data_IF_295731222902
#
_entry.id   IF_295731222902
#
_cell.length_a   1.000
_cell.length_b   1.000
_cell.length_c   1.000
_cell.angle_alpha   90.00
_cell.angle_beta   90.00
_cell.angle_gamma   90.00
#
_symmetry.space_group_name_H-M   'P 1'
#
loop_
_entity.id
_entity.type
_entity.pdbx_description
1 polymer ?
#
# COMPACT_ATOMS: atom_id res chain seq x y z
N UNK A 1 17.40 23.80 -16.59
CA UNK A 1 19.16 22.94 -16.96
C UNK A 1 19.80 21.68 -16.93
N UNK A 2 18.37 20.97 -16.50
CA UNK A 2 18.02 19.34 -16.28
C UNK A 2 17.38 19.46 -17.54
N UNK A 3 16.35 19.48 -18.48
CA UNK A 3 15.39 19.07 -19.95
C UNK A 3 16.48 19.62 -20.86
N UNK A 4 17.32 19.72 -20.96
CA UNK A 4 17.88 19.29 -22.24
C UNK A 4 18.95 18.30 -22.15
N UNK A 5 19.02 17.23 -21.30
CA UNK A 5 19.35 15.86 -20.90
C UNK A 5 18.27 14.87 -21.78
N UNK A 6 17.19 15.26 -21.45
CA UNK A 6 16.17 13.94 -21.56
C UNK A 6 15.44 14.00 -23.16
N UNK A 7 15.75 15.16 -24.07
CA UNK A 7 15.54 14.94 -25.85
C UNK A 7 16.84 15.01 -26.67
N UNK A 8 17.80 14.49 -26.28
CA UNK A 8 19.07 13.95 -26.76
C UNK A 8 19.20 12.69 -27.56
N UNK A 9 19.07 12.73 -29.15
CA UNK A 9 19.33 11.45 -30.01
C UNK A 9 19.78 10.34 -28.98
N UNK A 10 21.16 10.50 -28.09
CA UNK A 10 21.90 9.83 -27.39
C UNK A 10 21.42 9.04 -26.48
N UNK A 11 20.15 9.60 -25.96
CA UNK A 11 19.50 8.98 -24.79
C UNK A 11 18.51 7.82 -25.44
N UNK A 12 17.62 8.28 -26.26
CA UNK A 12 17.16 6.83 -27.14
C UNK A 12 17.96 5.88 -27.70
N UNK A 13 18.94 6.51 -27.94
CA UNK A 13 20.32 5.25 -28.41
C UNK A 13 20.65 3.99 -27.49
N UNK A 14 20.74 4.87 -26.00
CA UNK A 14 21.42 4.33 -24.90
C UNK A 14 20.58 3.75 -24.20
N UNK A 15 19.15 3.84 -24.11
CA UNK A 15 17.64 2.93 -23.59
C UNK A 15 17.38 1.80 -24.90
N UNK A 16 17.60 2.23 -26.39
CA UNK A 16 17.63 1.07 -27.45
C UNK A 16 18.56 0.20 -27.25
N UNK A 17 19.98 0.73 -26.84
CA UNK A 17 20.90 -0.52 -26.77
C UNK A 17 20.84 -1.52 -25.21
N UNK A 18 20.09 -1.12 -24.21
CA UNK A 18 19.84 -2.03 -23.32
C UNK A 18 18.50 -2.52 -23.16
N UNK A 19 17.74 -2.28 -24.39
CA UNK A 19 16.51 -3.23 -24.16
C UNK A 19 16.71 -4.23 -25.36
N UNK A 20 17.96 -3.64 -26.00
CA UNK A 20 18.14 -4.81 -27.19
C UNK A 20 19.09 -5.97 -26.80
N UNK A 21 19.96 -5.52 -25.68
CA UNK A 21 20.77 -6.49 -25.11
C UNK A 21 20.13 -7.50 -24.04
N UNK A 22 19.24 -6.87 -23.36
CA UNK A 22 18.18 -7.32 -22.25
C UNK A 22 17.75 -8.47 -23.34
N UNK A 23 16.65 -8.84 -24.54
CA UNK A 23 16.04 -9.00 -25.25
C UNK A 23 16.58 -10.27 -26.09
N UNK A 24 17.82 -10.18 -26.56
CA UNK A 24 18.95 -10.97 -27.17
C UNK A 24 19.61 -12.12 -25.75
N UNK A 25 19.72 -11.62 -24.44
CA UNK A 25 19.80 -12.39 -23.68
C UNK A 25 18.64 -13.16 -23.33
N UNK A 26 18.02 -12.67 -23.14
CA UNK A 26 16.49 -13.61 -23.10
C UNK A 26 16.46 -14.65 -24.21
N UNK A 27 16.48 -14.48 -25.32
CA UNK A 27 16.47 -14.94 -26.80
C UNK A 27 17.39 -16.49 -26.43
N UNK A 28 19.14 -15.46 -26.01
CA UNK A 28 19.35 -16.80 -25.74
C UNK A 28 19.76 -18.06 -24.78
N UNK A 29 18.96 -17.47 -23.85
CA UNK A 29 18.08 -18.25 -22.78
C UNK A 29 17.28 -19.04 -23.10
N UNK A 30 16.41 -18.69 -23.55
CA UNK A 30 15.30 -19.39 -24.09
C UNK A 30 15.48 -20.39 -25.70
N UNK A 31 17.00 -19.86 -26.32
CA UNK A 31 16.99 -20.86 -27.47
C UNK A 31 17.83 -22.20 -26.79
N UNK A 32 18.53 -21.79 -25.74
CA UNK A 32 19.52 -22.75 -24.65
C UNK A 32 19.01 -23.68 -24.38
N UNK A 33 17.34 -23.63 -23.44
CA UNK A 33 16.51 -24.03 -23.34
C UNK A 33 15.69 -24.85 -24.01
N UNK A 34 15.33 -24.45 -25.25
CA UNK A 34 14.48 -25.41 -26.27
C UNK A 34 15.60 -26.62 -27.00
N UNK A 35 16.67 -26.41 -27.02
CA UNK A 35 17.43 -27.41 -27.25
C UNK A 35 18.39 -28.18 -26.41
N UNK A 36 17.72 -28.21 -24.66
CA UNK A 36 17.88 -29.24 -23.86
C UNK A 36 16.37 -30.05 -23.07
N UNK A 37 15.47 -29.53 -23.85
CA UNK A 37 13.90 -30.26 -23.64
C UNK A 37 13.76 -31.42 -24.56
N UNK A 38 14.76 -31.27 -26.04
CA UNK A 38 14.32 -32.38 -27.14
C UNK A 38 14.93 -33.33 -27.75
N UNK A 39 15.42 -33.94 -26.53
CA UNK A 39 16.29 -35.09 -27.15
C UNK A 39 16.76 -36.27 -25.73
N UNK A 40 15.11 -36.81 -25.40
CA UNK A 40 15.63 -38.07 -25.52
C UNK A 40 15.18 -39.28 -24.64
N UNK A 41 14.15 -40.47 -25.53
CA UNK A 41 13.32 -41.34 -24.53
C UNK A 41 14.79 -42.18 -24.08
N UNK A 42 14.40 -42.76 -22.57
CA UNK A 42 15.37 -43.60 -21.59
C UNK A 42 14.79 -45.12 -21.91
N UNK A 43 15.83 -45.44 -22.88
CA UNK A 43 16.46 -46.64 -22.89
C UNK A 43 17.47 -47.57 -21.81
N UNK A 44 16.79 -48.41 -20.79
CA UNK A 44 17.33 -49.22 -19.51
C UNK A 44 18.05 -50.27 -20.64
N UNK A 45 19.17 -50.30 -19.88
CA UNK A 45 19.68 -51.79 -20.63
C UNK A 45 20.21 -52.18 -19.03
N UNK A 46 20.29 -53.15 -18.44
CA UNK A 46 21.25 -53.70 -17.65
C UNK A 46 21.97 -55.02 -18.06
N UNK A 47 23.40 -54.93 -17.15
CA UNK A 47 24.18 -56.20 -17.40
C UNK A 47 25.45 -55.86 -16.48
N UNK A 48 26.29 -56.29 -16.00
CA UNK A 48 26.42 -57.52 -15.15
C UNK A 48 27.98 -57.88 -15.48
N UNK A 49 29.42 -58.16 -14.78
CA UNK A 49 30.56 -58.59 -15.45
C UNK A 49 31.39 -58.14 -15.09
N UNK A 50 32.84 -58.87 -14.12
CA UNK A 50 34.20 -58.43 -13.93
C UNK A 50 35.16 -58.26 -14.87
N UNK A 51 36.32 -57.97 -14.84
CA UNK A 51 37.38 -58.51 -13.86
C UNK A 51 38.47 -57.55 -13.98
N UNK A 52 39.06 -57.13 -13.21
CA UNK A 52 41.03 -57.07 -12.87
C UNK A 52 41.86 -55.81 -13.05
N UNK A 53 42.56 -55.08 -12.37
CA UNK A 53 43.75 -54.85 -12.04
C UNK A 53 44.83 -53.76 -12.68
N UNK A 54 45.65 -53.27 -12.02
CA UNK A 54 46.92 -52.52 -12.36
C UNK A 54 46.39 -50.84 -12.52
N UNK A 55 46.80 -49.52 -12.06
CA UNK A 55 47.60 -49.27 -11.13
C UNK A 55 48.71 -48.46 -11.33
N UNK A 56 49.06 -47.70 -11.34
CA UNK A 56 50.06 -46.52 -11.05
C UNK A 56 49.24 -45.04 -10.88
N UNK A 57 49.63 -44.61 -9.58
CA UNK A 57 49.14 -43.18 -9.39
C UNK A 57 49.25 -42.36 -10.23
N UNK A 58 48.62 -41.32 -10.95
CA UNK A 58 49.20 -40.10 -10.82
C UNK A 58 48.06 -39.06 -9.67
N UNK A 59 48.64 -38.27 -9.19
CA UNK A 59 48.32 -37.27 -8.28
C UNK A 59 47.03 -36.86 -8.49
N UNK A 60 45.93 -37.39 -7.27
CA UNK A 60 45.00 -36.41 -6.83
C UNK A 60 45.21 -34.62 -7.03
N UNK A 61 44.78 -34.56 -8.32
CA UNK A 61 45.17 -32.99 -8.64
C UNK A 61 44.28 -32.36 -7.50
N UNK A 62 44.81 -31.77 -6.28
CA UNK A 62 44.42 -31.02 -5.64
C UNK A 62 44.46 -29.89 -6.45
N UNK A 63 44.01 -29.57 -7.43
CA UNK A 63 43.71 -28.36 -8.29
C UNK A 63 42.60 -28.13 -9.13
N UNK A 64 41.58 -29.18 -8.82
CA UNK A 64 40.16 -28.95 -9.88
C UNK A 64 39.52 -27.40 -8.68
N UNK A 65 39.93 -27.04 -8.24
CA UNK A 65 39.42 -25.75 -7.40
C UNK A 65 40.06 -25.03 -8.20
N UNK A 66 39.62 -24.36 -9.80
CA UNK A 66 39.99 -23.45 -10.67
C UNK A 66 39.05 -23.43 -11.64
N UNK A 67 38.19 -22.87 -11.25
CA UNK A 67 37.52 -21.66 -11.86
C UNK A 67 35.87 -21.29 -11.65
N UNK A 68 35.71 -19.54 -11.09
CA UNK A 68 34.18 -19.25 -11.05
C UNK A 68 33.25 -19.69 -11.95
N UNK A 69 34.14 -19.74 -13.25
CA UNK A 69 33.76 -20.08 -14.82
C UNK A 69 32.70 -21.17 -14.75
N UNK A 70 33.08 -22.14 -14.27
CA UNK A 70 32.62 -23.10 -14.82
C UNK A 70 31.36 -23.53 -14.61
N UNK A 71 30.72 -24.76 -14.80
CA UNK A 71 29.29 -24.87 -15.17
C UNK A 71 28.84 -25.87 -13.57
N UNK A 72 29.59 -26.71 -13.29
CA UNK A 72 29.18 -26.62 -11.95
C UNK A 72 28.56 -25.54 -10.63
N UNK A 73 29.97 -24.70 -10.70
CA UNK A 73 30.20 -23.47 -9.44
C UNK A 73 28.71 -22.62 -9.75
N UNK A 74 28.62 -22.57 -11.21
CA UNK A 74 27.17 -21.58 -11.87
C UNK A 74 26.02 -22.23 -11.48
N UNK A 75 26.12 -23.12 -11.65
CA UNK A 75 24.40 -24.21 -10.90
C UNK A 75 24.72 -23.91 -10.28
N UNK A 76 25.63 -24.53 -9.08
CA UNK A 76 25.48 -24.43 -7.41
C UNK A 76 24.94 -23.42 -6.66
N UNK A 77 25.86 -21.97 -7.50
CA UNK A 77 25.27 -20.65 -7.34
C UNK A 77 24.05 -20.19 -7.20
N UNK A 78 23.52 -20.74 -8.40
CA UNK A 78 22.55 -20.37 -9.03
C UNK A 78 21.14 -21.00 -8.42
N UNK A 79 21.71 -22.42 -7.90
CA UNK A 79 20.56 -22.86 -6.80
C UNK A 79 20.51 -23.07 -5.51
N UNK A 80 21.80 -22.34 -4.93
CA UNK A 80 21.97 -21.29 -3.58
C UNK A 80 21.10 -20.39 -3.55
N UNK A 81 20.66 -19.34 -4.46
CA UNK A 81 20.59 -17.57 -4.79
C UNK A 81 19.40 -18.13 -4.78
N UNK A 82 18.70 -18.23 -5.65
CA UNK A 82 17.24 -18.64 -6.45
C UNK A 82 16.77 -20.11 -5.33
N UNK A 83 16.74 -20.73 -4.04
CA UNK A 83 16.59 -21.03 -3.09
C UNK A 83 16.87 -20.38 -1.83
N UNK A 84 17.66 -19.52 -1.51
CA UNK A 84 16.96 -18.35 -0.26
C UNK A 84 15.98 -17.06 -1.26
N UNK A 85 16.32 -17.05 -2.14
CA UNK A 85 14.84 -16.00 -2.65
C UNK A 85 13.71 -16.50 -2.20
N UNK A 86 13.47 -17.51 -3.09
CA UNK A 86 12.42 -18.07 -2.72
C UNK A 86 11.54 -18.87 -1.61
N UNK A 87 12.54 -18.83 -0.46
CA UNK A 87 12.17 -18.97 0.47
C UNK A 87 11.95 -18.01 1.33
N UNK A 88 12.38 -16.88 1.38
CA UNK A 88 12.21 -15.55 1.68
C UNK A 88 10.52 -14.88 0.74
N UNK A 89 10.65 -14.92 -0.35
CA UNK A 89 9.50 -15.07 -1.11
C UNK A 89 8.34 -15.57 0.09
N UNK A 90 8.28 -17.23 0.09
CA UNK A 90 7.37 -17.88 0.85
C UNK A 90 7.08 -17.54 2.05
N UNK A 91 8.11 -17.22 3.08
CA UNK A 91 8.11 -16.17 4.09
C UNK A 91 7.01 -14.92 3.73
N UNK A 92 7.32 -14.78 2.94
CA UNK A 92 6.70 -13.02 2.70
C UNK A 92 5.37 -13.80 2.09
N UNK A 93 5.17 -14.48 1.71
CA UNK A 93 3.59 -14.87 1.28
C UNK A 93 2.44 -15.63 2.21
N UNK A 94 3.38 -15.94 3.03
CA UNK A 94 2.63 -16.90 4.48
C UNK A 94 2.25 -15.57 5.22
N UNK A 95 2.89 -14.29 5.73
CA UNK A 95 2.75 -13.35 6.32
C UNK A 95 1.97 -12.27 5.95
N UNK A 96 2.01 -11.53 4.25
CA UNK A 96 0.74 -11.41 3.56
C UNK A 96 -0.52 -11.82 3.76
N UNK A 97 -0.69 -13.22 3.46
CA UNK A 97 -2.13 -13.84 3.54
C UNK A 97 -2.32 -13.44 4.86
N UNK A 98 -1.78 -14.03 6.01
CA UNK A 98 -2.16 -13.87 7.35
C UNK A 98 -2.71 -12.55 7.56
N UNK A 99 -2.37 -11.58 7.07
CA UNK A 99 -2.57 -10.03 6.86
C UNK A 99 -3.79 -10.00 6.43
N UNK A 100 -3.81 -10.21 5.33
CA UNK A 100 -5.14 -10.47 4.36
C UNK A 100 -6.46 -11.51 4.94
N UNK A 101 -5.86 -11.99 5.84
CA UNK A 101 -7.18 -13.18 6.45
C UNK A 101 -7.10 -14.20 5.86
N UNK A 102 -6.28 -14.56 4.94
CA UNK A 102 -6.20 -15.82 4.83
C UNK A 102 -4.90 -16.76 5.45
N UNK A 103 -4.33 -17.90 5.42
CA UNK A 103 -3.06 -18.72 5.29
C UNK A 103 -3.53 -19.92 4.37
N UNK A 104 -2.17 -20.59 4.31
CA UNK A 104 -2.38 -22.32 3.51
C UNK A 104 -2.49 -23.31 4.63
N UNK A 105 -3.30 -24.27 4.00
CA UNK A 105 -3.21 -25.21 4.97
C UNK A 105 -2.97 -26.78 4.02
N UNK A 106 -2.25 -27.52 4.94
CA UNK A 106 -1.81 -28.58 4.45
C UNK A 106 -3.44 -29.12 3.95
N UNK A 107 -3.77 -30.24 3.05
CA UNK A 107 -5.12 -30.55 2.84
C UNK A 107 -5.85 -29.52 2.86
N UNK A 108 -6.70 -28.25 3.22
CA UNK A 108 -6.97 -27.26 3.44
C UNK A 108 -8.18 -27.44 1.94
N UNK A 109 -9.61 -26.55 2.06
CA UNK A 109 -10.68 -27.06 1.59
C UNK A 109 -10.06 -25.92 -0.05
N UNK A 110 -8.92 -25.06 -0.05
CA UNK A 110 -8.69 -24.56 -1.50
C UNK A 110 -9.87 -23.20 -1.91
N UNK A 111 -9.70 -22.21 -1.60
CA UNK A 111 -10.80 -21.26 -1.93
C UNK A 111 -10.03 -20.25 -2.56
N UNK A 112 -11.09 -19.19 -3.46
CA UNK A 112 -10.51 -18.01 -4.14
C UNK A 112 -10.35 -16.89 -3.46
N UNK A 113 -9.16 -16.01 -3.76
CA UNK A 113 -9.23 -14.81 -2.45
C UNK A 113 -10.38 -13.76 -3.39
N UNK A 114 -10.64 -12.67 -2.23
CA UNK A 114 -11.43 -12.11 -2.74
C UNK A 114 -10.05 -10.90 -3.72
N UNK A 115 -10.61 -9.91 -5.11
CA UNK A 115 -9.85 -9.40 -5.86
C UNK A 115 -8.79 -7.82 -5.17
N UNK A 116 -9.70 -7.06 -3.87
CA UNK A 116 -8.86 -6.43 -3.67
C UNK A 116 -8.09 -6.98 -2.27
N UNK A 117 -7.69 -7.90 -1.71
CA UNK A 117 -6.95 -9.14 -0.83
C UNK A 117 -5.42 -9.65 -1.64
N UNK A 118 -6.23 -10.07 -3.32
CA UNK A 118 -4.99 -10.46 -4.20
C UNK A 118 -4.25 -9.75 -4.55
N UNK A 119 -4.97 -8.31 -4.72
CA UNK A 119 -4.09 -6.74 -5.12
C UNK A 119 -3.18 -6.74 -3.83
N UNK A 120 -3.27 -6.48 -2.74
CA UNK A 120 -2.79 -6.01 -1.27
C UNK A 120 -1.58 -7.57 -1.36
N UNK A 121 -2.24 -8.48 -0.89
CA UNK A 121 -1.09 -9.79 -1.26
C UNK A 121 0.36 -9.75 -2.30
N UNK A 122 -0.48 -9.77 -3.58
CA UNK A 122 0.58 -9.63 -4.33
C UNK A 122 1.55 -8.56 -4.60
N UNK A 123 1.06 -7.24 -4.09
CA UNK A 123 1.92 -5.88 -3.95
C UNK A 123 3.09 -6.03 -2.59
N UNK A 124 2.04 -6.70 -1.33
CA UNK A 124 3.67 -7.25 -0.50
C UNK A 124 4.42 -8.11 -0.71
N UNK A 125 4.14 -9.15 -1.76
CA UNK A 125 5.04 -9.95 -2.46
C UNK A 125 6.15 -9.44 -2.99
N UNK A 126 5.50 -8.60 -4.03
CA UNK A 126 6.36 -7.77 -4.94
C UNK A 126 7.33 -6.79 -4.15
N UNK A 127 7.05 -6.32 -3.08
CA UNK A 127 7.79 -5.43 -2.49
C UNK A 127 8.47 -5.99 -1.63
N UNK A 128 8.74 -7.89 -0.95
CA UNK A 128 9.79 -7.97 -0.43
C UNK A 128 10.63 -8.84 -1.30
N UNK A 129 10.13 -9.15 -2.81
CA UNK A 129 11.16 -9.98 -3.77
C UNK A 129 11.89 -8.59 -3.96
N UNK A 130 11.78 -7.03 -4.34
CA UNK A 130 12.20 -6.18 -4.71
C UNK A 130 13.48 -6.06 -3.73
N UNK A 131 13.06 -5.70 -2.60
CA UNK A 131 13.85 -5.59 -1.24
C UNK A 131 14.99 -6.63 -0.52
N UNK A 132 14.49 -7.92 -1.28
CA UNK A 132 15.37 -9.02 -1.28
C UNK A 132 16.72 -8.62 -2.03
N UNK A 133 16.45 -8.23 -3.31
CA UNK A 133 17.91 -7.85 -4.26
C UNK A 133 18.35 -6.03 -3.85
N UNK A 134 17.15 -5.42 -3.27
CA UNK A 134 17.45 -4.19 -3.32
C UNK A 134 17.18 -3.12 -2.12
N UNK A 135 17.86 -3.79 -0.69
CA UNK A 135 17.48 -3.36 0.46
C UNK A 135 17.67 -2.31 0.55
N UNK A 136 18.26 -1.39 0.22
CA UNK A 136 18.38 0.40 0.20
C UNK A 136 17.22 1.24 -0.56
N UNK A 137 16.53 0.73 -1.39
CA UNK A 137 15.27 1.40 -2.29
C UNK A 137 14.93 2.32 -1.30
N UNK A 138 14.51 3.35 -1.77
CA UNK A 138 13.21 4.11 -1.07
C UNK A 138 11.93 3.73 -0.85
N UNK A 139 11.36 4.23 0.13
CA UNK A 139 10.16 4.02 0.16
C UNK A 139 9.00 4.68 -1.10
N UNK A 140 9.37 5.35 -1.42
CA UNK A 140 8.76 6.38 -3.20
C UNK A 140 9.51 5.38 -4.70
N UNK A 141 10.15 4.86 -4.66
CA UNK A 141 11.21 4.19 -5.57
C UNK A 141 10.27 2.63 -5.43
N UNK A 142 9.87 1.80 -4.23
CA UNK A 142 9.13 0.74 -3.87
C UNK A 142 7.90 1.21 -4.31
N UNK A 143 7.09 2.12 -4.56
CA UNK A 143 5.83 2.25 -4.41
C UNK A 143 5.47 2.74 -6.41
N UNK A 144 6.44 2.71 -6.83
CA UNK A 144 6.71 3.50 -8.27
C UNK A 144 6.50 2.29 -8.96
N UNK A 145 7.63 1.12 -8.29
CA UNK A 145 7.25 -0.30 -8.84
C UNK A 145 6.47 -1.08 -8.28
N UNK A 146 5.65 -0.67 -7.21
CA UNK A 146 4.20 -1.48 -6.97
C UNK A 146 3.11 -0.91 -8.22
N UNK A 147 3.27 0.37 -7.99
CA UNK A 147 2.45 0.97 -9.04
C UNK A 147 2.66 0.22 -10.62
N UNK A 148 3.61 0.33 -11.30
CA UNK A 148 4.13 -0.84 -12.42
C UNK A 148 3.52 -2.04 -12.69
N UNK A 149 3.50 -2.55 -11.38
CA UNK A 149 3.67 -3.99 -11.23
C UNK A 149 2.02 -4.12 -11.23
N UNK A 150 1.05 -3.73 -10.62
CA UNK A 150 -0.10 -3.38 -10.78
C UNK A 150 -0.60 -3.42 -11.79
N UNK A 151 0.23 -2.12 -12.81
CA UNK A 151 -0.82 -1.93 -13.89
C UNK A 151 -0.53 -3.09 -14.88
N UNK A 152 0.84 -3.66 -14.94
CA UNK A 152 1.40 -4.91 -15.79
C UNK A 152 0.52 -6.00 -15.53
N UNK A 153 0.10 -6.34 -14.67
CA UNK A 153 -0.55 -7.51 -13.53
C UNK A 153 0.39 -8.15 -13.28
N UNK A 154 1.66 -8.01 -13.33
CA UNK A 154 3.17 -8.97 -12.96
C UNK A 154 3.04 -9.78 -11.46
N UNK A 155 2.61 -8.73 -10.14
CA UNK A 155 2.55 -9.16 -9.36
C UNK A 155 1.34 -9.98 -9.01
N UNK A 156 -0.08 -10.18 -9.80
CA UNK A 156 -0.94 -10.89 -9.89
C UNK A 156 -0.57 -11.83 -10.10
N UNK A 157 0.34 -12.26 -11.46
CA UNK A 157 0.58 -13.67 -12.24
C UNK A 157 1.30 -13.95 -11.00
N UNK A 158 2.73 -13.64 -10.60
CA UNK A 158 3.43 -14.42 -9.98
C UNK A 158 2.39 -14.83 -8.79
N UNK A 159 1.66 -14.42 -7.68
CA UNK A 159 1.03 -14.21 -6.08
C UNK A 159 -0.18 -15.86 -7.27
N UNK A 160 -0.49 -16.40 -8.32
CA UNK A 160 -1.19 -17.32 -8.86
C UNK A 160 -0.52 -17.98 -9.06
N UNK A 161 0.61 -18.27 -9.75
CA UNK A 161 1.65 -19.42 -10.16
C UNK A 161 2.62 -19.61 -8.98
N UNK A 162 2.46 -19.24 -7.93
CA UNK A 162 3.05 -19.60 -6.45
C UNK A 162 1.76 -20.40 -5.43
N UNK A 163 0.93 -19.63 -5.83
CA UNK A 163 -0.84 -20.32 -5.00
C UNK A 163 -0.73 -21.97 -5.68
N UNK A 164 -0.76 -22.15 -7.37
CA UNK A 164 -0.88 -23.10 -8.22
C UNK A 164 -0.01 -24.06 -7.70
N UNK A 165 1.52 -23.70 -7.48
CA UNK A 165 2.39 -24.38 -7.32
C UNK A 165 2.39 -25.15 -5.60
N UNK A 166 2.01 -24.04 -4.48
CA UNK A 166 1.22 -24.70 -3.38
C UNK A 166 0.82 -25.83 -3.35
N UNK A 167 -0.81 -25.36 -3.93
CA UNK A 167 -2.25 -26.18 -4.45
C UNK A 167 -1.47 -27.50 -4.97
N UNK A 168 -0.29 -28.16 -5.92
CA UNK A 168 0.20 -28.72 -6.30
C UNK A 168 1.07 -30.18 -5.36
N UNK A 169 1.39 -29.00 -4.16
CA UNK A 169 1.77 -29.80 -3.22
C UNK A 169 1.16 -29.60 -2.27
N UNK A 170 -0.23 -29.50 -2.39
CA UNK A 170 -1.50 -30.14 -1.31
C UNK A 170 -1.66 -28.79 -0.12
N UNK A 171 -0.84 -27.59 -0.39
CA UNK A 171 -0.87 -26.31 0.57
C UNK A 171 -2.16 -25.60 -0.39
N UNK A 172 -3.55 -25.63 0.62
CA UNK A 172 -4.60 -24.87 -0.25
C UNK A 172 -4.63 -23.56 0.79
N UNK A 173 -4.90 -22.41 -0.20
CA UNK A 173 -5.60 -21.39 0.50
C UNK A 173 -7.05 -21.41 0.87
N UNK A 174 -7.28 -21.03 2.29
CA UNK A 174 -8.32 -21.37 3.34
C UNK A 174 -8.36 -19.75 4.39
N UNK A 175 -9.84 -19.25 4.07
CA UNK A 175 -9.90 -18.41 4.81
C UNK A 175 -9.54 -18.38 6.44
N UNK A 176 -9.39 -17.62 6.98
CA UNK A 176 -9.36 -17.07 8.93
C UNK A 176 -10.13 -16.29 9.31
N UNK A 177 -10.67 -15.29 8.55
CA UNK A 177 -11.57 -14.74 9.10
C UNK A 177 -13.38 -14.83 8.43
N UNK A 178 -14.48 -14.29 9.16
CA UNK A 178 -15.30 -14.47 8.59
C UNK A 178 -15.29 -14.08 6.89
N UNK A 179 -16.38 -14.43 6.11
CA UNK A 179 -16.73 -13.98 4.71
C UNK A 179 -16.97 -12.55 4.80
N UNK A 180 -17.89 -11.86 5.76
CA UNK A 180 -17.84 -10.21 5.63
C UNK A 180 -16.87 -9.44 5.86
N UNK A 181 -15.71 -9.72 7.44
CA UNK A 181 -14.78 -9.38 7.61
C UNK A 181 -13.77 -9.66 6.38
N UNK A 182 -13.58 -10.45 5.51
CA UNK A 182 -12.78 -10.11 4.05
C UNK A 182 -13.44 -9.54 2.79
N UNK A 183 -14.62 -9.38 2.79
CA UNK A 183 -14.98 -8.32 2.08
C UNK A 183 -14.99 -6.68 2.63
N UNK A 184 -14.98 -7.13 3.37
CA UNK A 184 -15.38 -5.09 3.95
C UNK A 184 -14.13 -4.62 4.66
N UNK A 185 -13.16 -5.42 5.00
CA UNK A 185 -11.74 -5.20 5.54
C UNK A 185 -10.32 -4.87 4.85
N UNK A 186 -9.66 -3.85 5.38
CA UNK A 186 -9.66 -3.19 6.13
C UNK A 186 -10.41 -1.97 5.97
N UNK A 187 -10.86 -1.63 6.69
CA UNK A 187 -11.66 -0.18 7.31
C UNK A 187 -10.81 1.00 6.69
N UNK A 188 -11.29 1.68 5.93
CA UNK A 188 -10.70 3.12 5.33
C UNK A 188 -11.45 4.24 6.22
N UNK A 189 -10.08 5.08 6.89
CA UNK A 189 -10.59 6.01 7.88
C UNK A 189 -10.22 7.13 7.03
N UNK A 190 -11.05 8.26 6.55
CA UNK A 190 -10.09 9.23 6.14
C UNK A 190 -10.23 10.65 7.18
N UNK A 191 -9.34 10.97 7.18
CA UNK A 191 -10.22 12.38 8.17
C UNK A 191 -9.25 13.55 7.72
N UNK A 192 -10.11 14.34 7.44
CA UNK A 192 -10.13 16.41 6.56
C UNK A 192 -9.96 17.31 7.27
N UNK A 193 -8.85 17.61 7.90
CA UNK A 193 -8.76 18.65 8.21
C UNK A 193 -8.50 20.08 7.40
N UNK A 194 -9.18 21.41 7.48
CA UNK A 194 -9.21 22.58 7.14
C UNK A 194 -8.93 23.48 8.04
N UNK A 195 -8.02 24.49 8.27
CA UNK A 195 -7.71 25.62 9.22
C UNK A 195 -7.85 26.63 8.19
N UNK A 196 -8.55 27.55 9.26
CA UNK A 196 -8.59 28.70 8.42
C UNK A 196 -7.67 29.93 9.42
N UNK A 197 -7.85 31.57 9.09
CA UNK A 197 -7.76 32.42 10.10
C UNK A 197 -7.91 32.98 11.48
N UNK A 198 -7.68 33.26 11.84
CA UNK A 198 -8.42 33.91 13.71
C UNK A 198 -9.93 34.46 13.04
N UNK A 199 -10.83 34.01 13.86
CA UNK A 199 -12.69 34.21 13.82
C UNK A 199 -12.79 34.26 12.01
N UNK A 200 -12.36 33.72 11.36
CA UNK A 200 -12.82 33.04 9.97
C UNK A 200 -14.46 32.50 10.02
N UNK A 201 -14.92 33.17 9.28
CA UNK A 201 -16.33 32.33 9.08
C UNK A 201 -16.07 31.27 8.54
N UNK A 202 -16.82 30.25 8.64
CA UNK A 202 -16.86 28.76 8.86
C UNK A 202 -17.31 28.48 6.98
N UNK A 203 -17.89 29.65 6.64
CA UNK A 203 -18.35 29.83 5.09
C UNK A 203 -17.11 29.86 4.13
N UNK A 204 -15.98 30.38 4.68
CA UNK A 204 -14.62 30.65 3.92
C UNK A 204 -14.12 29.87 3.41
N UNK A 205 -13.91 28.25 4.46
CA UNK A 205 -13.53 27.29 4.93
C UNK A 205 -14.21 25.73 3.87
N UNK A 206 -15.61 26.21 3.46
CA UNK A 206 -16.69 24.97 3.23
C UNK A 206 -15.54 25.13 1.35
N UNK A 207 -15.22 26.07 0.04
CA UNK A 207 -14.50 25.46 -0.70
C UNK A 207 -13.73 24.98 -0.76
N UNK A 208 -12.63 24.82 0.22
CA UNK A 208 -11.16 24.20 0.23
C UNK A 208 -11.99 22.79 0.71
N UNK A 209 -12.93 22.84 1.62
CA UNK A 209 -13.07 21.52 2.36
C UNK A 209 -14.06 20.41 1.17
N UNK A 210 -14.93 20.93 0.79
CA UNK A 210 -15.22 20.47 -0.56
C UNK A 210 -14.62 20.14 -1.51
N UNK A 211 -13.59 20.57 -1.99
CA UNK A 211 -12.09 20.36 -2.60
C UNK A 211 -11.76 19.16 -2.28
N UNK A 212 -11.48 19.24 -1.18
CA UNK A 212 -10.48 18.02 -0.70
C UNK A 212 -11.10 16.68 -0.62
N UNK A 213 -12.55 16.87 -0.41
CA UNK A 213 -13.59 15.93 -0.06
C UNK A 213 -13.85 15.28 -1.19
N UNK A 214 -13.57 16.26 -2.53
CA UNK A 214 -14.50 15.65 -3.81
C UNK A 214 -12.51 14.72 -4.64
N UNK A 215 -11.44 15.35 -3.83
CA UNK A 215 -10.40 14.98 -4.15
C UNK A 215 -10.14 13.75 -3.84
N UNK A 216 -10.91 13.21 -2.51
CA UNK A 216 -10.74 11.93 -1.63
C UNK A 216 -11.05 11.12 -2.28
N UNK A 217 -12.45 11.18 -2.91
CA UNK A 217 -13.49 10.53 -3.34
C UNK A 217 -12.62 10.12 -4.70
N UNK A 218 -12.51 10.74 -5.06
CA UNK A 218 -11.75 10.44 -6.60
C UNK A 218 -10.42 10.05 -6.07
N UNK A 219 -9.95 10.14 -5.69
CA UNK A 219 -8.49 9.00 -5.19
C UNK A 219 -8.74 7.89 -4.18
N UNK A 220 -9.17 6.99 -3.99
CA UNK A 220 -9.19 6.07 -3.57
C UNK A 220 -8.06 5.25 -3.21
N UNK A 221 -6.90 5.02 -4.05
CA UNK A 221 -5.68 4.49 -3.64
C UNK A 221 -4.19 4.98 -3.49
N UNK A 222 -3.25 5.22 -2.63
CA UNK A 222 -3.03 3.97 -2.10
C UNK A 222 -2.13 4.29 -0.78
N UNK A 223 -1.73 3.28 -0.17
CA UNK A 223 -0.51 2.71 0.69
C UNK A 223 0.21 3.56 2.06
N UNK A 224 -0.08 2.66 3.71
CA UNK A 224 0.77 2.53 4.45
C UNK A 224 0.18 3.54 5.28
N UNK A 225 0.34 3.38 6.66
CA UNK A 225 -0.41 3.41 8.02
C UNK A 225 -0.21 4.94 7.86
N UNK A 226 -1.28 5.46 9.29
CA UNK A 226 -0.86 6.65 10.12
C UNK A 226 -0.20 7.93 9.02
N UNK A 227 -0.47 8.14 8.15
CA UNK A 227 0.98 9.16 7.54
C UNK A 227 -0.38 10.44 6.87
N UNK A 228 0.27 11.15 6.43
CA UNK A 228 -0.23 12.77 5.88
C UNK A 228 -0.09 12.15 4.41
N UNK A 229 -1.55 12.24 3.69
CA UNK A 229 -1.96 11.61 3.21
C UNK A 229 -1.42 12.85 1.84
N UNK A 230 -1.72 13.49 2.50
CA UNK A 230 -2.06 15.46 1.50
C UNK A 230 -1.82 16.65 2.31
N UNK A 231 -1.19 17.54 2.16
CA UNK A 231 -0.88 18.84 3.27
C UNK A 231 -0.83 20.05 1.83
N UNK A 232 -1.30 20.67 2.32
CA UNK A 232 -1.28 22.10 1.70
C UNK A 232 -1.40 23.40 1.86
N UNK A 233 -1.95 24.32 1.53
CA UNK A 233 -2.40 25.77 1.23
C UNK A 233 -3.04 26.16 0.05
N UNK A 234 -4.66 25.84 0.27
CA UNK A 234 -5.59 26.00 -0.28
C UNK A 234 -6.15 27.93 -0.10
N UNK A 235 -6.02 28.41 -1.75
CA UNK A 235 -5.62 29.20 -1.73
C UNK A 235 -7.12 29.66 -3.14
N UNK A 236 -8.09 30.74 -2.01
CA UNK A 236 -9.36 31.45 -2.81
C UNK A 236 -9.28 32.04 -3.97
N UNK A 237 -8.27 32.19 -4.76
CA UNK A 237 -8.27 33.29 -6.15
C UNK A 237 -8.23 34.48 -5.19
N UNK A 238 -8.79 35.34 -6.27
CA UNK A 238 -8.78 36.65 -5.98
C UNK A 238 -9.76 36.96 -4.98
N UNK A 239 -9.93 36.29 -4.10
CA UNK A 239 -11.20 36.59 -3.35
C UNK A 239 -10.78 37.20 -1.93
N UNK A 240 -9.37 37.57 -1.79
CA UNK A 240 -8.78 38.48 -0.66
C UNK A 240 -9.11 37.56 0.81
N UNK A 241 -9.38 36.28 0.77
CA UNK A 241 -9.53 35.48 1.68
C UNK A 241 -8.01 35.17 2.38
N UNK A 242 -7.43 34.67 3.22
CA UNK A 242 -6.44 34.30 3.76
C UNK A 242 -6.22 32.81 3.75
N UNK A 243 -5.13 32.62 3.03
CA UNK A 243 -4.52 31.27 2.98
C UNK A 243 -5.00 29.85 3.77
N UNK A 244 -6.04 28.98 3.54
CA UNK A 244 -6.06 28.15 3.68
C UNK A 244 -5.34 27.03 4.08
N UNK A 245 -5.08 26.43 5.73
CA UNK A 245 -4.12 25.08 5.58
C UNK A 245 -4.80 24.36 5.64
N UNK A 246 -4.75 22.65 4.72
CA UNK A 246 -5.83 21.31 4.93
C UNK A 246 -4.65 20.36 5.07
N UNK A 247 -5.21 19.76 5.79
CA UNK A 247 -4.57 18.27 5.47
C UNK A 247 -5.77 16.96 5.74
N UNK A 248 -5.01 16.11 5.22
CA UNK A 248 -5.95 14.88 4.66
C UNK A 248 -5.12 13.60 5.23
N UNK A 249 -5.41 12.76 5.70
CA UNK A 249 -5.27 11.46 6.76
C UNK A 249 -5.76 10.48 6.43
N UNK A 250 -4.99 9.40 5.83
CA UNK A 250 -5.77 8.16 5.50
C UNK A 250 -5.08 7.01 6.57
N UNK A 251 -6.15 6.36 7.36
CA UNK A 251 -5.71 5.13 8.19
C UNK A 251 -6.38 4.15 7.80
N UNK A 252 -5.62 3.14 8.23
CA UNK A 252 -6.64 1.69 7.74
C UNK A 252 -6.94 0.86 9.02
N UNK A 253 -7.95 0.33 9.35
CA UNK A 253 -8.37 -0.26 10.61
C UNK A 253 -8.25 -1.68 10.04
N UNK A 254 -8.45 -2.61 10.68
CA UNK A 254 -8.05 -4.06 10.62
C UNK A 254 -9.12 -4.51 11.91
N UNK A 255 -9.66 -3.76 13.09
CA UNK A 255 -10.34 -4.18 13.73
C UNK A 255 -12.32 -3.54 14.21
N UNK A 256 -12.70 -4.51 14.04
CA UNK A 256 -13.98 -4.07 14.38
C UNK A 256 -14.42 -2.76 15.69
N UNK A 257 -15.21 -1.81 16.06
CA UNK A 257 -15.36 -1.37 15.15
C UNK A 257 -15.16 -0.10 14.54
N UNK A 258 -14.05 0.22 14.45
CA UNK A 258 -12.97 1.56 14.22
C UNK A 258 -13.21 2.60 14.84
N UNK A 259 -13.47 3.44 14.16
CA UNK A 259 -13.62 4.94 14.54
C UNK A 259 -14.87 5.34 15.47
N UNK A 260 -15.91 4.54 14.91
CA UNK A 260 -17.49 4.37 15.94
C UNK A 260 -17.62 3.77 16.69
N UNK A 261 -18.12 4.08 18.05
CA UNK A 261 -17.89 3.21 19.11
C UNK A 261 -19.34 2.41 19.56
N UNK A 262 -20.05 2.17 17.98
CA UNK A 262 -21.38 1.77 18.06
C UNK A 262 -21.73 1.26 16.37
N UNK A 263 -22.50 0.19 16.43
CA UNK A 263 -22.90 -0.65 15.11
C UNK A 263 -23.70 0.48 14.27
N UNK A 264 -24.38 1.23 15.20
CA UNK A 264 -25.06 2.42 14.30
C UNK A 264 -25.14 3.33 15.35
N UNK A 265 -25.64 4.90 14.62
CA UNK A 265 -25.92 5.81 15.51
C UNK A 265 -25.95 7.28 15.04
N UNK A 266 -25.37 8.11 15.89
CA UNK A 266 -25.44 9.46 15.94
C UNK A 266 -24.03 9.57 16.62
N UNK A 267 -23.42 8.83 17.75
CA UNK A 267 -22.55 8.99 19.17
C UNK A 267 -21.20 9.41 17.77
N UNK A 268 -20.51 10.43 18.45
CA UNK A 268 -18.63 11.18 17.94
C UNK A 268 -17.94 9.71 18.58
N UNK A 269 -17.31 9.45 17.78
CA UNK A 269 -15.99 9.18 17.95
C UNK A 269 -15.18 9.21 19.16
N UNK A 270 -14.67 8.78 20.24
CA UNK A 270 -13.72 9.59 21.05
C UNK A 270 -12.55 10.20 20.66
N UNK A 271 -11.74 10.31 19.64
CA UNK A 271 -10.90 11.18 18.92
C UNK A 271 -11.90 11.88 18.71
N UNK A 272 -12.62 12.54 18.35
CA UNK A 272 -13.45 13.66 17.85
C UNK A 272 -13.25 14.31 19.36
N UNK A 273 -13.61 13.77 20.45
CA UNK A 273 -13.61 14.92 22.06
C UNK A 273 -11.82 15.39 22.34
N UNK A 274 -11.24 14.52 22.00
CA UNK A 274 -9.90 14.58 22.36
C UNK A 274 -9.13 15.59 21.51
N UNK A 275 -9.47 15.91 20.23
CA UNK A 275 -9.11 16.86 19.29
C UNK A 275 -9.61 17.71 19.31
N UNK A 276 -10.98 18.15 19.66
CA UNK A 276 -11.70 19.19 20.07
C UNK A 276 -11.16 19.90 21.65
N UNK A 277 -10.22 18.94 22.33
CA UNK A 277 -10.07 19.73 23.59
C UNK A 277 -8.61 20.29 23.11
N UNK A 278 -8.02 19.76 22.79
CA UNK A 278 -6.90 20.39 21.75
C UNK A 278 -6.96 21.81 21.22
N UNK A 279 -7.99 21.63 20.47
CA UNK A 279 -8.35 23.00 19.43
C UNK A 279 -8.72 23.84 20.34
N UNK A 280 -9.58 23.74 21.45
CA UNK A 280 -10.44 24.58 22.65
C UNK A 280 -9.40 25.79 22.43
N UNK A 281 -8.07 26.12 22.93
CA UNK A 281 -7.11 26.99 22.83
C UNK A 281 -6.99 28.12 22.31
N UNK A 282 -7.14 27.38 21.01
CA UNK A 282 -6.82 28.02 19.27
C UNK A 282 -7.96 28.94 18.86
N UNK A 283 -7.47 30.00 18.65
CA UNK A 283 -8.44 31.49 18.17
C UNK A 283 -8.53 31.37 16.26
N UNK A 284 -7.79 29.61 16.12
CA UNK A 284 -8.08 29.83 14.40
C UNK A 284 -9.50 29.46 14.26
N UNK A 285 -10.18 29.70 13.25
CA UNK A 285 -11.44 28.31 12.98
C UNK A 285 -10.80 27.19 12.28
N UNK A 286 -11.38 26.31 12.54
CA UNK A 286 -10.69 24.38 12.33
C UNK A 286 -12.46 23.72 11.90
N UNK A 287 -12.02 23.07 10.68
CA UNK A 287 -13.25 22.18 10.54
C UNK A 287 -12.58 21.15 10.29
N UNK A 288 -13.06 19.87 10.64
CA UNK A 288 -12.66 18.38 10.67
C UNK A 288 -13.75 17.30 10.13
N UNK A 289 -13.30 16.75 9.61
CA UNK A 289 -14.09 15.31 9.01
C UNK A 289 -13.51 14.68 9.26
N UNK A 290 -14.56 13.05 9.95
CA UNK A 290 -13.72 11.72 9.86
C UNK A 290 -14.92 11.24 9.20
N UNK A 291 -14.41 10.41 7.55
CA UNK A 291 -14.80 9.09 7.04
C UNK A 291 -14.83 8.24 7.32
N UNK A 292 -15.82 6.65 8.32
CA UNK A 292 -15.19 5.58 7.83
C UNK A 292 -15.48 4.82 6.30
N UNK A 293 -15.21 3.75 5.80
CA UNK A 293 -16.11 3.11 4.81
C UNK A 293 -15.29 1.69 4.60
N UNK A 294 -15.69 0.79 4.03
CA UNK A 294 -15.56 -0.04 4.05
C UNK A 294 -14.69 -0.52 2.64
N UNK A 295 -13.48 -1.29 2.02
CA UNK A 295 -12.64 -1.10 1.52
C UNK A 295 -13.47 -1.32 -0.12
N UNK A 296 -14.47 -2.16 0.20
CA UNK A 296 -15.85 -2.71 -1.13
C UNK A 296 -16.31 -1.28 -1.72
N UNK A 297 -16.75 -0.71 -0.77
CA UNK A 297 -17.48 0.97 -0.62
C UNK A 297 -17.41 1.27 -2.26
N UNK A 298 -18.63 1.53 -2.91
CA UNK A 298 -19.09 2.40 -4.17
C UNK A 298 -18.60 3.90 -4.18
N UNK A 299 -18.24 4.14 -5.31
CA UNK A 299 -17.98 5.72 -5.36
C UNK A 299 -18.87 6.49 -4.66
N UNK A 300 -20.06 6.25 -5.57
CA UNK A 300 -21.40 7.18 -4.65
C UNK A 300 -21.45 6.95 -3.21
N UNK A 301 -21.44 6.10 -2.71
CA UNK A 301 -22.17 5.89 -0.99
C UNK A 301 -20.84 6.72 -0.36
N UNK A 302 -19.24 6.49 -0.85
CA UNK A 302 -18.47 7.71 -0.22
C UNK A 302 -18.42 8.69 -0.24
N UNK A 303 -18.58 9.36 -1.51
CA UNK A 303 -19.33 10.28 -1.51
C UNK A 303 -19.94 11.22 -0.92
N UNK A 304 -21.06 10.24 -0.57
CA UNK A 304 -22.60 10.88 -0.37
C UNK A 304 -22.20 10.73 1.40
N UNK A 305 -21.36 10.31 2.15
CA UNK A 305 -20.81 10.63 3.34
C UNK A 305 -20.52 11.59 3.46
N UNK A 306 -19.25 12.08 2.40
CA UNK A 306 -18.77 13.38 2.70
C UNK A 306 -19.43 14.55 2.62
N UNK A 307 -20.57 14.59 1.19
CA UNK A 307 -21.31 15.33 1.20
C UNK A 307 -22.47 15.56 2.53
N UNK A 308 -22.74 14.84 2.59
CA UNK A 308 -23.54 14.75 3.48
C UNK A 308 -23.51 15.40 5.60
N UNK A 309 -21.89 15.24 5.51
CA UNK A 309 -21.17 16.33 6.25
C UNK A 309 -20.96 17.84 5.85
N UNK A 310 -20.65 17.93 4.87
CA UNK A 310 -20.00 19.38 4.34
C UNK A 310 -21.89 20.17 4.78
N UNK A 311 -22.95 19.57 4.13
CA UNK A 311 -24.11 19.93 3.75
C UNK A 311 -24.47 20.36 5.23
N UNK A 312 -24.18 19.39 6.28
CA UNK A 312 -25.04 19.78 8.10
C UNK A 312 -23.68 20.91 8.37
N UNK A 313 -22.73 21.47 8.25
CA UNK A 313 -21.38 21.99 8.38
C UNK A 313 -22.64 23.29 7.56
N UNK A 314 -22.63 23.30 6.59
CA UNK A 314 -23.27 24.62 5.65
C UNK A 314 -24.45 24.97 5.79
N UNK A 315 -25.42 24.21 6.94
CA UNK A 315 -26.36 24.73 7.55
C UNK A 315 -26.41 25.31 8.77
N UNK A 316 -24.86 25.16 9.17
CA UNK A 316 -24.45 25.71 10.55
C UNK A 316 -24.14 24.77 11.80
N UNK A 317 -24.44 23.20 11.61
CA UNK A 317 -23.88 22.29 12.02
C UNK A 317 -22.59 22.60 12.86
N UNK A 318 -22.54 22.90 14.20
CA UNK A 318 -21.26 22.53 14.93
C UNK A 318 -20.22 21.63 15.26
N UNK A 319 -21.05 20.38 15.28
CA UNK A 319 -20.85 19.30 15.75
C UNK A 319 -22.02 18.27 15.04
N UNK A 320 -21.48 17.01 14.48
CA UNK A 320 -22.62 15.53 14.07
C UNK A 320 -21.62 14.50 14.07
N UNK A 321 -22.88 13.57 13.80
CA UNK A 321 -21.91 11.86 13.50
C UNK A 321 -23.20 11.64 12.65
N UNK A 322 -22.83 10.29 11.71
CA UNK A 322 -24.12 9.19 11.64
C UNK A 322 -23.39 8.37 10.66
N UNK A 323 -23.92 7.10 11.05
CA UNK A 323 -23.18 5.81 10.94
C UNK A 323 -23.95 4.74 10.87
N UNK A 324 -23.88 3.89 9.85
CA UNK A 324 -24.74 2.50 9.60
C UNK A 324 -23.48 1.63 9.75
N UNK A 325 -23.74 0.49 10.44
CA UNK A 325 -22.63 -0.54 10.33
C UNK A 325 -20.89 0.30 10.33
N UNK A 326 -20.44 -0.42 9.36
CA UNK A 326 -19.21 0.13 9.80
C UNK A 326 -18.59 0.91 8.42
N UNK A 327 -19.78 1.78 7.86
CA UNK A 327 -19.64 3.26 7.24
C UNK A 327 -20.24 4.50 8.01
N UNK A 328 -20.11 5.44 7.62
CA UNK A 328 -20.53 6.79 8.54
C UNK A 328 -19.58 8.16 8.12
N UNK A 329 -20.09 9.11 8.63
CA UNK A 329 -19.07 9.99 8.87
C UNK A 329 -19.19 10.69 10.55
N UNK A 330 -18.60 11.34 10.95
CA UNK A 330 -18.56 12.63 11.67
C UNK A 330 -17.88 13.99 11.40
N UNK A 331 -18.60 15.19 11.73
CA UNK A 331 -17.44 16.08 11.85
C UNK A 331 -17.79 17.33 13.33
N UNK A 332 -16.60 18.50 13.63
CA UNK A 332 -16.67 18.98 14.08
C UNK A 332 -15.96 20.33 13.92
N UNK A 333 -16.85 21.43 14.04
CA UNK A 333 -16.08 22.96 14.06
C UNK A 333 -15.95 23.38 14.96
N UNK A 334 -14.26 23.89 14.85
CA UNK A 334 -14.05 25.05 16.52
C UNK A 334 -13.70 25.74 15.57
N UNK A 335 -15.23 26.79 16.19
CA UNK A 335 -14.90 28.44 15.44
C UNK A 335 -15.01 29.42 16.37
N UNK A 336 -13.81 29.68 17.38
CA UNK A 336 -13.61 30.55 18.78
C UNK A 336 -15.10 31.84 18.71
N UNK A 337 -15.44 31.19 19.88
CA UNK A 337 -16.56 32.03 20.36
C UNK A 337 -16.32 33.54 20.51
N UNK A 338 -16.94 34.93 20.13
CA UNK A 338 -16.21 36.22 20.37
C UNK A 338 -16.34 36.71 21.67
N UNK A 339 -17.39 36.00 22.49
CA UNK A 339 -17.31 36.58 24.45
C UNK A 339 -16.02 35.70 24.90
N UNK A 340 -15.17 34.76 24.43
CA UNK A 340 -13.62 34.56 25.35
C UNK A 340 -12.66 35.82 24.88
N UNK A 341 -12.39 36.25 23.65
CA UNK A 341 -11.65 37.24 23.80
C UNK A 341 -12.08 38.51 24.22
N UNK A 342 -13.63 38.79 24.98
CA UNK A 342 -13.89 40.20 25.28
C UNK A 342 -13.56 39.71 27.09
N UNK A 343 -13.42 38.51 28.02
CA UNK A 343 -13.08 38.02 28.98
C UNK A 343 -11.41 38.51 28.84
N UNK A 344 -10.11 38.07 28.51
CA UNK A 344 -8.83 38.28 27.94
C UNK A 344 -8.49 39.88 28.37
N UNK A 345 -9.61 40.74 27.25
CA UNK A 345 -9.65 42.26 26.84
C UNK A 345 -10.23 42.88 28.59
N UNK A 346 -11.06 42.59 29.26
CA UNK A 346 -11.40 42.74 30.54
C UNK A 346 -10.55 42.21 31.86
N UNK A 347 -9.20 41.48 31.65
CA UNK A 347 -8.49 41.29 32.47
C UNK A 347 -7.56 42.05 32.59
N UNK A 348 -6.92 42.80 31.71
CA UNK A 348 -5.66 43.45 31.54
C UNK A 348 -5.97 45.15 32.42
N UNK A 349 -7.58 45.37 32.97
CA UNK A 349 -7.58 46.61 33.39
C UNK A 349 -7.87 46.21 34.92
N UNK A 350 -6.85 46.88 35.91
CA UNK A 350 -6.33 47.56 37.05
C UNK A 350 -5.36 46.30 37.91
N UNK A 351 -4.53 46.44 38.22
CA UNK A 351 -3.53 46.54 39.64
C UNK A 351 -3.04 47.82 39.72
N UNK A 352 -3.16 48.73 40.51
CA UNK A 352 -2.16 50.40 40.30
C UNK A 352 -0.76 49.57 41.74
N UNK A 353 0.12 50.46 40.68
CA UNK A 353 1.28 51.28 42.10
C UNK A 353 1.67 52.42 41.13
#
# INVERSE_FOLDING_TARGET
MIEAINNSPFSVLIWGWIIVFNFTLILLVASRLYRWFSFSPVKVKNSGGQDKRKGTGSSEDITSVSSLNNAPTAQAIWQEINLSQFQHMLTALQSALKQSGYQLMFHGQGVHMHPHREEEVADNLMRARELFWAPNQTPDDIENLIASTRKSGYGKKMLREMLTSCAQRHWHLTPVRPEWELKSYPLRQVEVRVRGGVMMPVADLLPCLESMMQWVGDNPAASNQDAVYRRGIFRAGDSGVSDLEYEVRLRKNDEPPGLFPQAAGTTRPPCVEKEKESLRTTFRTHVTVFVQDITTSRHEIRTGLYQDAVRRIRDGEKEGADYDDDSGYAFFVNHPDSALLAVDAKGGGSSAH
#
